data_IF_071371769008
#
_entry.id   IF_071371769008
#
_cell.length_a   1.000
_cell.length_b   1.000
_cell.length_c   1.000
_cell.angle_alpha   90.00
_cell.angle_beta   90.00
_cell.angle_gamma   90.00
#
_symmetry.space_group_name_H-M   'P 1'
#
loop_
_entity.id
_entity.type
_entity.pdbx_description
1 polymer ?
#
# COMPACT_ATOMS: atom_id res chain seq x y z
N UNK A 1 46.95 -42.47 -20.47
CA UNK A 1 45.55 -42.20 -19.52
C UNK A 1 45.99 -40.63 -18.73
N UNK A 2 47.30 -40.45 -18.52
CA UNK A 2 47.33 -39.08 -17.60
C UNK A 2 47.42 -37.60 -18.86
N UNK A 3 47.65 -38.12 -19.70
CA UNK A 3 47.78 -36.95 -20.71
C UNK A 3 46.26 -36.62 -20.80
N UNK A 4 44.74 -36.95 -20.84
CA UNK A 4 43.56 -36.50 -21.17
C UNK A 4 43.11 -35.94 -20.22
N UNK A 5 43.92 -36.03 -18.57
CA UNK A 5 43.09 -35.50 -17.48
C UNK A 5 44.04 -33.80 -17.77
N UNK A 6 45.01 -33.76 -18.46
CA UNK A 6 45.42 -32.15 -18.12
C UNK A 6 44.58 -31.43 -19.15
N UNK A 7 44.05 -31.91 -20.39
CA UNK A 7 43.32 -31.47 -21.39
C UNK A 7 41.59 -30.97 -20.63
N UNK A 8 41.49 -31.50 -19.72
CA UNK A 8 39.95 -31.38 -18.91
C UNK A 8 39.44 -30.44 -18.03
N UNK A 9 40.68 -30.25 -17.89
CA UNK A 9 40.68 -29.37 -16.50
C UNK A 9 40.29 -27.68 -17.09
N UNK A 10 40.83 -27.46 -18.24
CA UNK A 10 40.63 -25.67 -18.41
C UNK A 10 39.01 -26.32 -19.28
N UNK A 11 38.48 -27.08 -19.86
CA UNK A 11 37.37 -27.32 -20.46
C UNK A 11 36.25 -27.38 -19.20
N UNK A 12 36.75 -27.78 -18.00
CA UNK A 12 35.85 -27.75 -16.81
C UNK A 12 35.92 -26.65 -16.26
N UNK A 13 36.90 -25.77 -16.41
CA UNK A 13 36.98 -24.35 -15.92
C UNK A 13 36.21 -23.24 -16.28
N UNK A 14 35.99 -23.46 -17.68
CA UNK A 14 35.16 -23.05 -18.53
C UNK A 14 33.81 -22.99 -18.79
N UNK A 15 33.74 -23.99 -18.44
CA UNK A 15 31.97 -24.40 -18.21
C UNK A 15 31.51 -23.89 -16.71
N UNK A 16 32.26 -23.73 -15.68
CA UNK A 16 32.23 -23.14 -14.17
C UNK A 16 32.00 -21.84 -15.10
N UNK A 17 32.39 -21.12 -15.19
CA UNK A 17 32.73 -19.94 -15.70
C UNK A 17 31.85 -19.52 -16.44
N UNK A 18 31.31 -20.24 -17.74
CA UNK A 18 29.94 -20.06 -18.14
C UNK A 18 28.69 -19.85 -17.81
N UNK A 19 28.44 -21.04 -16.78
CA UNK A 19 27.38 -21.35 -15.76
C UNK A 19 27.61 -19.85 -14.95
N UNK A 20 28.56 -19.59 -14.04
CA UNK A 20 28.45 -18.96 -13.13
C UNK A 20 28.15 -17.51 -13.67
N UNK A 21 28.94 -16.78 -15.37
CA UNK A 21 28.00 -16.14 -16.09
C UNK A 21 26.74 -15.86 -16.44
N UNK A 22 26.22 -17.29 -16.85
CA UNK A 22 25.08 -17.36 -16.79
C UNK A 22 24.06 -16.97 -15.52
N UNK A 23 24.41 -17.57 -14.64
CA UNK A 23 23.96 -16.92 -13.13
C UNK A 23 24.27 -15.84 -12.68
N UNK A 24 24.92 -15.39 -13.14
CA UNK A 24 25.40 -14.21 -12.40
C UNK A 24 24.74 -13.07 -13.88
N UNK A 25 24.04 -12.85 -14.27
CA UNK A 25 23.56 -12.40 -15.61
C UNK A 25 22.09 -12.69 -15.43
N UNK A 26 21.72 -13.84 -15.29
CA UNK A 26 20.72 -14.42 -15.13
C UNK A 26 19.34 -13.46 -14.09
N UNK A 27 20.78 -13.34 -12.81
CA UNK A 27 20.29 -13.07 -11.14
C UNK A 27 19.76 -11.31 -11.38
N UNK A 28 20.90 -10.88 -12.40
CA UNK A 28 21.14 -9.30 -12.39
C UNK A 28 19.95 -9.02 -13.61
N UNK A 29 19.37 -9.64 -14.48
CA UNK A 29 18.43 -9.56 -15.50
C UNK A 29 16.88 -9.84 -14.72
N UNK A 30 17.21 -10.77 -13.81
CA UNK A 30 16.03 -10.89 -12.31
C UNK A 30 16.13 -10.00 -11.47
N UNK A 31 16.94 -9.13 -10.78
CA UNK A 31 16.89 -8.25 -9.85
C UNK A 31 16.51 -6.65 -10.66
N UNK A 32 16.91 -6.55 -12.10
CA UNK A 32 16.39 -5.17 -12.73
C UNK A 32 14.95 -5.20 -13.26
N UNK A 33 14.43 -6.57 -13.68
CA UNK A 33 13.13 -6.99 -14.01
C UNK A 33 12.01 -6.75 -12.21
N UNK A 34 12.62 -7.20 -11.56
CA UNK A 34 11.67 -7.17 -9.80
C UNK A 34 12.14 -6.10 -9.44
N UNK A 35 12.82 -5.13 -9.70
CA UNK A 35 13.00 -3.67 -9.74
C UNK A 35 12.05 -3.05 -9.98
N UNK A 36 12.35 -2.61 -11.60
CA UNK A 36 11.26 -2.36 -11.99
C UNK A 36 9.47 -2.68 -12.21
N UNK A 37 9.50 -3.76 -11.93
CA UNK A 37 8.17 -4.40 -11.64
C UNK A 37 7.43 -4.24 -10.59
N UNK A 38 8.23 -4.11 -9.64
CA UNK A 38 7.94 -4.14 -8.38
C UNK A 38 7.51 -2.89 -7.87
N UNK A 39 8.63 -1.93 -8.36
CA UNK A 39 8.07 0.15 -7.82
C UNK A 39 7.04 -0.02 -8.60
N UNK A 40 6.74 -0.39 -9.75
CA UNK A 40 5.83 0.17 -10.68
C UNK A 40 4.79 -0.62 -10.66
N UNK A 41 4.16 -2.00 -10.25
CA UNK A 41 3.05 -2.40 -9.88
C UNK A 41 2.53 -2.00 -8.40
N UNK A 42 3.07 -2.37 -7.30
CA UNK A 42 3.31 -1.73 -6.01
C UNK A 42 2.51 -0.47 -5.51
N UNK A 43 2.90 0.73 -6.54
CA UNK A 43 2.81 1.89 -6.16
C UNK A 43 1.30 2.56 -5.91
N UNK A 44 -0.08 1.49 -6.01
CA UNK A 44 -1.29 1.69 -4.72
C UNK A 44 -0.94 0.85 -3.70
N UNK A 45 0.16 0.12 -3.66
CA UNK A 45 -0.06 -0.27 -1.85
C UNK A 45 0.78 0.88 -1.53
N UNK A 46 1.74 1.17 -1.82
CA UNK A 46 2.49 2.43 -1.00
C UNK A 46 1.06 3.85 -0.88
N UNK A 47 0.65 4.37 -1.66
CA UNK A 47 -0.60 5.07 -1.62
C UNK A 47 -1.40 4.75 -0.69
N UNK A 48 -2.19 3.74 -0.36
CA UNK A 48 -2.69 2.74 0.16
C UNK A 48 -2.36 3.28 2.30
N UNK A 49 -1.22 2.65 1.55
CA UNK A 49 -0.14 2.74 3.38
C UNK A 49 0.03 3.79 3.63
N UNK A 50 0.33 5.20 2.55
CA UNK A 50 0.45 6.31 3.17
C UNK A 50 -1.11 6.89 4.04
N UNK A 51 -2.19 6.78 3.41
CA UNK A 51 -3.59 7.12 4.08
C UNK A 51 -3.46 6.11 5.49
N UNK A 52 -3.15 4.83 5.55
CA UNK A 52 -3.46 3.90 6.87
C UNK A 52 -2.50 4.69 7.54
N UNK A 53 -1.06 5.01 7.24
CA UNK A 53 -0.25 5.56 8.34
C UNK A 53 -0.81 6.86 9.21
N UNK A 54 -1.21 7.97 8.14
CA UNK A 54 -1.87 9.17 8.90
C UNK A 54 -2.86 8.46 9.68
N UNK A 55 -3.89 7.73 9.76
CA UNK A 55 -4.93 7.58 10.43
C UNK A 55 -4.25 6.87 11.63
N UNK A 56 -3.31 5.60 11.57
CA UNK A 56 -2.55 5.04 12.42
C UNK A 56 -1.87 5.94 13.42
N UNK A 57 -1.34 7.00 12.94
CA UNK A 57 -0.54 8.11 13.51
C UNK A 57 -1.19 8.84 14.57
N UNK A 58 -2.43 9.35 13.94
CA UNK A 58 -3.48 10.26 14.68
C UNK A 58 -4.40 9.12 15.80
N UNK A 59 -4.83 8.24 15.50
CA UNK A 59 -5.80 7.54 16.77
C UNK A 59 -4.96 6.38 17.05
N UNK A 60 -3.43 5.94 17.27
CA UNK A 60 -3.04 4.82 17.64
C UNK A 60 -3.84 3.37 17.09
N UNK A 61 -4.88 3.19 16.08
CA UNK A 61 -5.89 2.13 16.03
C UNK A 61 -5.59 1.62 14.76
N UNK A 62 -5.53 0.59 14.95
CA UNK A 62 -5.40 -0.60 13.74
C UNK A 62 -7.46 -0.19 13.13
N UNK A 63 -6.87 0.58 12.38
CA UNK A 63 -8.90 0.59 11.66
C UNK A 63 -8.76 -0.27 10.41
N UNK A 64 -9.85 -1.94 10.45
CA UNK A 64 -10.29 -2.55 9.42
C UNK A 64 -10.61 -1.92 8.57
N UNK A 65 -11.64 -1.42 8.97
CA UNK A 65 -12.29 -0.38 7.46
C UNK A 65 -11.95 0.19 6.42
N UNK A 66 -10.82 0.94 6.94
CA UNK A 66 -9.65 1.19 5.86
C UNK A 66 -9.43 0.38 4.72
N UNK A 67 -9.28 -0.62 4.67
CA UNK A 67 -9.79 -1.37 3.89
C UNK A 67 -11.19 -1.53 2.64
N UNK A 68 -12.12 -1.21 3.21
CA UNK A 68 -12.83 -0.92 2.39
C UNK A 68 -13.03 0.26 1.88
N UNK A 69 -12.07 1.35 2.46
CA UNK A 69 -12.24 3.05 1.87
C UNK A 69 -11.46 2.73 0.79
N UNK A 70 -10.61 1.85 0.06
CA UNK A 70 -9.92 1.07 -0.81
C UNK A 70 -10.58 1.09 -1.66
N UNK A 71 -11.43 -0.41 -1.56
CA UNK A 71 -12.72 -1.09 -1.94
C UNK A 71 -13.34 0.25 -2.60
N UNK A 72 -13.94 0.83 -2.01
CA UNK A 72 -14.86 2.18 -1.92
C UNK A 72 -14.40 3.07 -3.37
N UNK A 73 -12.74 3.27 -3.73
CA UNK A 73 -12.10 4.12 -4.34
C UNK A 73 -12.15 3.18 -5.87
N UNK A 74 -12.15 1.95 -5.56
CA UNK A 74 -11.70 1.00 -6.99
C UNK A 74 -13.28 1.29 -7.57
N UNK A 75 -14.46 1.09 -6.74
CA UNK A 75 -15.88 1.09 -6.90
C UNK A 75 -16.47 2.65 -7.72
N UNK A 76 -15.79 3.48 -6.85
CA UNK A 76 -16.45 4.97 -7.27
C UNK A 76 -15.88 5.45 -8.45
N UNK A 77 -14.31 5.07 -8.65
CA UNK A 77 -13.95 5.37 -9.89
C UNK A 77 -14.23 4.83 -11.14
N UNK A 78 -14.76 3.48 -11.25
CA UNK A 78 -15.36 2.82 -12.19
C UNK A 78 -16.55 3.00 -12.34
N UNK A 79 -17.47 3.53 -11.37
CA UNK A 79 -18.77 3.94 -11.45
C UNK A 79 -18.64 5.54 -12.23
N UNK A 80 -17.71 6.73 -11.83
CA UNK A 80 -17.35 7.46 -12.80
C UNK A 80 -16.83 7.34 -14.37
N UNK A 81 -16.06 6.38 -14.37
CA UNK A 81 -15.37 6.47 -15.58
C UNK A 81 -16.13 5.55 -16.91
N UNK A 82 -17.22 4.79 -16.28
CA UNK A 82 -18.20 3.86 -17.07
C UNK A 82 -19.76 5.05 -17.13
N UNK A 83 -19.93 5.57 -16.16
CA UNK A 83 -21.13 6.19 -16.22
C UNK A 83 -21.02 7.73 -16.92
N UNK A 84 -19.57 8.53 -16.82
CA UNK A 84 -19.48 9.59 -18.01
C UNK A 84 -18.69 9.41 -18.49
N UNK A 85 -18.23 8.52 -18.73
CA UNK A 85 -17.35 8.07 -20.20
C UNK A 85 -16.06 8.79 -20.16
N UNK A 86 -15.33 9.07 -19.20
CA UNK A 86 -14.36 9.92 -18.85
C UNK A 86 -12.77 9.43 -19.08
N UNK A 87 -11.65 10.08 -19.87
CA UNK A 87 -10.37 9.05 -19.28
C UNK A 87 -10.13 8.86 -17.75
N UNK A 88 -9.80 7.81 -17.44
CA UNK A 88 -9.68 7.60 -16.29
C UNK A 88 -8.62 8.65 -15.40
N UNK A 89 -7.87 9.42 -16.30
CA UNK A 89 -7.01 10.44 -15.52
C UNK A 89 -7.87 12.08 -14.83
N UNK A 90 -8.95 11.68 -15.30
CA UNK A 90 -10.15 12.71 -15.31
C UNK A 90 -10.99 11.98 -14.25
N UNK A 91 -11.11 10.98 -13.67
CA UNK A 91 -11.92 10.00 -13.06
C UNK A 91 -11.37 9.87 -11.95
N UNK A 92 -10.10 9.85 -11.78
CA UNK A 92 -9.24 10.26 -10.27
C UNK A 92 -9.60 11.39 -9.74
N UNK A 93 -9.90 12.76 -10.40
CA UNK A 93 -10.64 13.76 -9.55
C UNK A 93 -11.74 13.57 -8.50
N UNK A 94 -12.78 13.03 -9.17
CA UNK A 94 -14.67 13.08 -8.42
C UNK A 94 -13.77 12.01 -7.73
N UNK A 95 -13.33 10.64 -7.58
CA UNK A 95 -13.32 9.51 -7.09
C UNK A 95 -12.46 9.78 -5.96
N UNK A 96 -11.08 10.52 -6.00
CA UNK A 96 -10.42 11.45 -4.68
C UNK A 96 -10.86 11.76 -3.66
N UNK A 97 -12.19 12.85 -3.93
CA UNK A 97 -12.67 13.69 -3.73
C UNK A 97 -14.67 13.01 -2.71
N UNK A 98 -15.04 12.38 -3.51
CA UNK A 98 -15.78 11.37 -3.16
C UNK A 98 -15.68 10.14 -1.97
N UNK A 99 -14.37 9.70 -2.42
CA UNK A 99 -13.67 8.63 -1.36
C UNK A 99 -13.56 9.53 -0.06
N UNK A 100 -12.36 10.70 0.12
CA UNK A 100 -12.22 11.47 1.47
C UNK A 100 -13.26 12.13 1.44
N UNK A 101 -14.39 12.21 1.06
CA UNK A 101 -15.92 12.52 1.63
C UNK A 101 -16.63 11.21 2.34
N UNK A 102 -16.24 9.90 1.69
CA UNK A 102 -16.52 8.72 2.36
C UNK A 102 -15.88 8.75 3.43
N UNK A 103 -14.75 8.50 3.84
CA UNK A 103 -13.32 8.24 4.90
C UNK A 103 -14.17 9.19 5.80
N UNK A 104 -14.51 10.31 6.01
CA UNK A 104 -15.02 11.19 6.69
C UNK A 104 -16.90 11.01 7.12
N UNK A 105 -16.95 9.92 6.55
CA UNK A 105 -18.49 10.12 6.66
C UNK A 105 -18.52 8.73 8.11
N UNK A 106 -17.89 7.78 7.43
CA UNK A 106 -17.48 6.78 8.30
C UNK A 106 -17.13 7.16 9.82
N UNK A 107 -15.95 8.00 9.97
CA UNK A 107 -15.70 9.01 11.13
C UNK A 107 -16.77 9.23 12.03
N UNK A 108 -17.89 10.21 11.21
CA UNK A 108 -18.85 10.85 11.91
C UNK A 108 -19.75 9.84 12.48
N UNK A 109 -19.90 9.08 11.36
CA UNK A 109 -21.06 8.13 11.73
C UNK A 109 -20.68 7.20 12.87
N UNK A 110 -19.70 6.59 12.75
CA UNK A 110 -19.17 5.52 13.71
C UNK A 110 -18.29 6.01 14.92
N UNK A 111 -17.09 6.24 14.07
CA UNK A 111 -16.04 6.63 15.25
C UNK A 111 -16.29 7.78 16.00
N UNK A 112 -16.52 8.53 16.16
CA UNK A 112 -16.87 9.68 16.33
C UNK A 112 -17.52 9.16 17.53
N UNK A 113 -18.55 9.04 17.65
CA UNK A 113 -20.17 8.46 18.52
C UNK A 113 -19.10 7.54 19.24
N UNK A 114 -18.25 6.76 19.10
CA UNK A 114 -17.42 5.27 19.78
C UNK A 114 -16.64 6.03 20.27
N UNK A 115 -16.11 7.22 20.13
CA UNK A 115 -14.82 7.66 20.79
C UNK A 115 -15.59 9.27 22.12
N UNK A 116 -16.76 9.46 21.59
CA UNK A 116 -17.44 9.92 22.51
C UNK A 116 -18.21 9.17 24.11
N UNK A 117 -18.04 8.08 23.43
CA UNK A 117 -18.91 6.43 24.56
C UNK A 117 -17.39 6.23 25.50
N UNK A 118 -16.60 6.83 24.78
CA UNK A 118 -14.78 6.08 26.05
C UNK A 118 -15.12 4.84 25.44
N UNK A 119 -15.20 4.35 23.95
CA UNK A 119 -14.91 2.96 23.98
C UNK A 119 -13.37 2.58 23.87
N UNK A 120 -13.12 1.59 24.24
CA UNK A 120 -11.74 1.34 24.36
C UNK A 120 -10.90 0.84 23.52
N UNK A 121 -9.78 0.77 23.08
CA UNK A 121 -8.84 0.54 21.85
C UNK A 121 -9.74 -0.88 21.04
N UNK A 122 -9.33 -1.88 21.77
CA UNK A 122 -9.59 -3.54 21.45
C UNK A 122 -11.29 -3.37 20.69
N UNK A 123 -12.15 -2.70 21.41
CA UNK A 123 -13.59 -2.46 21.15
C UNK A 123 -13.35 -1.75 19.86
N UNK A 124 -13.15 -0.16 19.65
CA UNK A 124 -12.89 0.28 18.84
C UNK A 124 -11.94 -0.87 17.11
N UNK A 125 -11.45 -1.59 17.66
CA UNK A 125 -10.87 -2.19 16.24
C UNK A 125 -12.17 -3.56 15.89
N UNK A 126 -13.12 -3.81 17.47
CA UNK A 126 -13.96 -4.59 16.92
C UNK A 126 -14.91 -4.24 15.93
N UNK A 127 -15.09 -2.76 16.55
CA UNK A 127 -16.55 -2.18 15.45
C UNK A 127 -15.70 -1.69 14.21
N UNK A 128 -14.31 -1.96 13.73
CA UNK A 128 -13.65 -1.23 12.74
C UNK A 128 -13.64 -2.44 11.63
N UNK A 129 -13.63 -3.83 12.24
CA UNK A 129 -14.18 -4.79 12.09
C UNK A 129 -15.66 -5.45 11.26
N UNK A 130 -16.12 -4.76 12.30
CA UNK A 130 -18.00 -4.86 12.10
C UNK A 130 -18.17 -4.00 10.57
N UNK A 131 -17.73 -2.66 11.01
CA UNK A 131 -17.63 -1.87 9.87
C UNK A 131 -17.45 -2.30 8.28
N UNK A 132 -16.13 -3.04 8.40
CA UNK A 132 -15.34 -3.82 7.16
C UNK A 132 -15.70 -4.45 6.49
N UNK A 133 -16.70 -5.33 7.64
CA UNK A 133 -17.98 -6.62 6.98
C UNK A 133 -19.20 -6.00 6.59
N UNK A 134 -19.96 -4.80 6.94
CA UNK A 134 -21.33 -4.06 6.69
C UNK A 134 -20.80 -3.65 5.36
N UNK A 135 -19.51 -3.00 5.37
CA UNK A 135 -19.22 -2.10 3.90
C UNK A 135 -19.18 -3.31 2.60
N UNK A 136 -18.16 -4.02 3.14
CA UNK A 136 -18.38 -5.23 1.84
C UNK A 136 -19.17 -5.46 1.57
N UNK A 137 -19.87 -6.42 2.53
CA UNK A 137 -21.72 -7.29 1.77
C UNK A 137 -22.11 -6.33 1.30
N UNK A 138 -22.31 -4.49 2.02
CA UNK A 138 -23.42 -3.95 0.97
C UNK A 138 -22.67 -3.72 -0.21
N UNK A 139 -21.30 -3.55 -0.27
CA UNK A 139 -20.82 -3.52 -1.66
C UNK A 139 -21.66 -4.56 -2.80
N UNK A 140 -21.39 -5.62 -2.22
CA UNK A 140 -22.06 -6.75 -3.22
C UNK A 140 -22.78 -6.86 -3.24
N UNK A 141 -23.93 -6.52 -2.43
CA UNK A 141 -25.58 -6.25 -2.57
C UNK A 141 -26.45 -5.03 -3.28
N UNK A 142 -25.16 -3.94 -3.80
CA UNK A 142 -25.53 -3.11 -4.76
C UNK A 142 -24.78 -3.43 -6.16
N UNK A 143 -23.88 -4.32 -6.00
CA UNK A 143 -23.36 -3.83 -7.19
C UNK A 143 -22.75 -5.63 -7.85
N UNK A 144 -23.34 -6.34 -6.86
CA UNK A 144 -23.16 -8.20 -7.38
C UNK A 144 -22.32 -8.69 -6.91
N UNK A 145 -22.18 -9.94 -7.36
CA UNK A 145 -20.59 -10.95 -6.80
C UNK A 145 -19.30 -11.08 -8.12
N UNK A 146 -19.85 -10.07 -9.04
CA UNK A 146 -19.19 -10.15 -10.33
C UNK A 146 -17.87 -9.28 -9.97
N UNK A 147 -17.06 -9.67 -11.44
CA UNK A 147 -16.09 -8.99 -11.54
C UNK A 147 -16.10 -7.57 -12.33
N UNK A 148 -15.80 -6.57 -12.21
CA UNK A 148 -15.78 -4.96 -13.21
C UNK A 148 -14.71 -4.85 -13.37
N UNK A 149 -14.95 -3.93 -14.45
CA UNK A 149 -13.67 -3.23 -15.04
C UNK A 149 -14.11 -1.85 -15.20
N UNK A 150 -12.63 -1.33 -15.13
CA UNK A 150 -12.91 0.27 -16.09
C UNK A 150 -13.00 0.23 -17.61
N UNK A 151 -13.54 0.84 -18.12
CA UNK A 151 -13.90 1.30 -19.77
C UNK A 151 -12.80 2.30 -19.88
N UNK A 152 -11.18 1.56 -20.13
CA UNK A 152 -10.64 2.30 -20.69
C UNK A 152 -9.94 1.68 -22.13
N UNK A 153 -9.32 2.82 -22.90
CA UNK A 153 -8.62 1.61 -24.34
C UNK A 153 -7.67 1.45 -23.66
N UNK A 154 -6.97 0.00 -24.26
CA UNK A 154 -6.08 -0.74 -24.00
C UNK A 154 -4.93 0.19 -24.21
N UNK A 155 -3.64 0.27 -23.37
CA UNK A 155 -2.42 1.31 -23.60
C UNK A 155 -1.42 0.58 -24.86
N UNK A 156 -0.59 1.29 -25.07
CA UNK A 156 0.23 0.25 -25.67
C UNK A 156 1.82 0.51 -24.38
N UNK A 157 2.12 -0.60 -24.01
CA UNK A 157 2.91 -1.02 -23.03
C UNK A 157 4.82 0.35 -23.26
N UNK A 158 4.77 0.47 -22.30
CA UNK A 158 5.91 1.39 -22.43
C UNK A 158 7.28 0.86 -22.05
N UNK A 159 8.73 1.05 -22.51
CA UNK A 159 9.86 0.06 -21.91
C UNK A 159 10.48 0.82 -20.86
N UNK A 160 10.69 0.66 -19.91
CA UNK A 160 11.32 0.98 -18.99
C UNK A 160 12.26 0.07 -18.34
N UNK A 161 13.86 0.88 -18.65
CA UNK A 161 14.42 -0.12 -18.79
C UNK A 161 14.72 -1.49 -19.89
N UNK A 162 14.23 -1.77 -20.52
CA UNK A 162 13.71 -2.88 -21.30
C UNK A 162 12.84 -4.10 -21.00
N UNK A 163 12.05 -3.32 -20.00
CA UNK A 163 10.67 -3.96 -19.11
C UNK A 163 9.28 -3.04 -20.00
N UNK A 164 8.29 -4.27 -20.53
CA UNK A 164 7.48 -3.73 -20.66
C UNK A 164 6.49 -3.14 -20.05
N UNK A 165 6.09 -2.14 -19.20
CA UNK A 165 5.22 -1.51 -18.24
C UNK A 165 3.90 -0.68 -18.77
N UNK A 166 2.97 -0.33 -18.25
CA UNK A 166 1.48 -0.36 -18.23
C UNK A 166 1.37 1.46 -18.11
N UNK A 167 1.25 2.23 -18.89
CA UNK A 167 0.89 3.75 -18.47
C UNK A 167 0.54 3.76 -16.91
N UNK A 168 -0.64 3.08 -16.72
CA UNK A 168 -1.67 3.24 -15.41
C UNK A 168 -0.62 2.84 -14.23
N UNK A 169 0.43 1.92 -14.47
CA UNK A 169 1.26 1.71 -13.05
C UNK A 169 2.28 3.14 -13.07
N UNK A 170 3.10 3.23 -14.01
CA UNK A 170 3.77 4.30 -14.10
C UNK A 170 3.12 5.59 -13.48
N UNK A 171 1.86 5.81 -14.07
CA UNK A 171 1.19 6.77 -13.06
C UNK A 171 0.67 6.80 -11.65
N UNK A 172 0.45 5.69 -11.74
CA UNK A 172 0.48 5.11 -10.13
C UNK A 172 1.70 5.80 -9.68
N UNK A 173 2.45 5.23 -9.62
CA UNK A 173 4.08 5.44 -9.05
C UNK A 173 4.37 7.08 -8.98
N UNK A 174 4.00 7.49 -10.19
CA UNK A 174 3.86 9.54 -10.25
C UNK A 174 2.95 10.03 -9.01
N UNK A 175 1.81 9.35 -8.70
CA UNK A 175 0.47 9.44 -7.78
C UNK A 175 1.11 9.37 -6.54
N UNK A 176 1.87 8.28 -6.28
CA UNK A 176 2.47 7.68 -5.15
C UNK A 176 3.44 8.67 -4.63
N UNK A 177 4.14 8.89 -5.38
CA UNK A 177 5.37 9.65 -5.22
C UNK A 177 5.08 11.45 -5.05
N UNK A 178 4.14 11.88 -5.70
CA UNK A 178 3.51 13.35 -5.87
C UNK A 178 2.42 13.05 -4.68
N UNK A 179 1.94 12.69 -4.16
CA UNK A 179 0.71 12.51 -2.71
C UNK A 179 1.77 12.65 -1.47
N UNK A 180 2.58 11.44 -1.67
CA UNK A 180 3.40 11.34 -0.51
C UNK A 180 4.39 12.83 0.08
N UNK A 181 4.91 13.47 -1.81
CA UNK A 181 5.71 14.53 -1.49
C UNK A 181 4.93 15.70 -1.20
N UNK A 182 3.64 16.00 -1.44
CA UNK A 182 3.03 16.79 -0.60
C UNK A 182 2.58 16.33 0.19
N UNK A 183 2.13 15.61 0.78
CA UNK A 183 1.90 15.40 2.12
C UNK A 183 2.78 15.52 3.13
N UNK A 184 4.25 14.96 2.68
CA UNK A 184 5.51 15.45 3.73
C UNK A 184 5.89 16.88 3.86
N UNK A 185 5.57 17.34 2.68
CA UNK A 185 5.68 19.07 2.46
C UNK A 185 4.61 19.63 3.41
N UNK A 186 3.54 18.99 3.60
CA UNK A 186 2.16 19.42 3.86
C UNK A 186 2.54 19.48 5.53
N UNK A 187 2.98 18.56 5.98
CA UNK A 187 3.12 17.88 7.38
C UNK A 187 3.81 18.64 7.40
N UNK A 188 5.64 18.66 7.40
CA UNK A 188 6.67 19.68 8.15
C UNK A 188 6.26 20.96 8.24
N UNK A 189 5.99 21.65 6.95
CA UNK A 189 6.19 23.13 6.71
C UNK A 189 4.85 23.82 7.00
N UNK A 190 3.49 23.22 6.82
CA UNK A 190 1.99 23.99 7.23
C UNK A 190 1.97 24.04 8.45
N UNK A 191 0.73 25.21 8.86
CA UNK A 191 0.52 25.72 10.19
C UNK A 191 -0.73 23.94 10.64
N UNK A 192 -1.17 23.98 9.92
CA UNK A 192 -2.01 22.42 10.09
C UNK A 192 -1.11 21.31 10.37
N UNK A 193 0.13 20.96 9.81
CA UNK A 193 0.65 19.59 9.93
C UNK A 193 1.79 20.13 11.58
N UNK A 194 1.99 21.02 12.15
CA UNK A 194 1.98 21.46 13.35
C UNK A 194 1.06 21.50 14.21
N UNK A 195 -0.08 21.71 14.02
CA UNK A 195 -1.16 21.00 15.10
C UNK A 195 -1.80 19.51 15.11
N UNK A 196 -1.14 18.89 13.83
CA UNK A 196 -1.20 17.57 13.89
C UNK A 196 -0.06 16.89 14.74
N UNK A 197 1.02 17.33 15.11
CA UNK A 197 1.80 16.75 15.42
C UNK A 197 1.75 17.57 17.33
N UNK A 198 1.08 18.61 17.83
CA UNK A 198 0.65 18.97 19.21
C UNK A 198 -0.21 17.82 19.70
N UNK A 199 -1.21 17.63 18.84
CA UNK A 199 -2.38 16.66 19.06
C UNK A 199 -1.81 15.49 19.35
N UNK A 200 -1.03 14.74 18.52
CA UNK A 200 -0.47 13.49 18.70
C UNK A 200 0.26 13.51 19.59
N UNK A 201 0.73 14.72 20.45
CA UNK A 201 1.84 14.90 21.75
C UNK A 201 0.96 14.37 22.68
N UNK A 202 0.09 15.61 22.91
CA UNK A 202 -1.13 15.63 23.96
C UNK A 202 -2.40 16.28 23.49
N UNK A 203 -3.41 15.75 23.16
CA UNK A 203 -4.51 16.09 23.03
C UNK A 203 -5.57 16.96 23.96
N UNK A 204 -4.69 17.13 25.03
CA UNK A 204 -5.85 18.46 26.08
C UNK A 204 -4.89 19.63 25.82
N UNK A 205 -3.63 19.14 25.80
CA UNK A 205 -2.57 20.65 25.78
C UNK A 205 -2.83 21.50 24.53
N UNK A 206 -3.07 20.64 23.31
CA UNK A 206 -3.45 21.21 22.50
C UNK A 206 -4.60 21.91 22.25
N UNK A 207 -5.76 21.79 22.87
CA UNK A 207 -6.78 22.08 22.79
C UNK A 207 -6.75 23.16 23.94
N UNK A 208 -6.41 23.46 24.69
CA UNK A 208 -5.80 24.59 25.78
C UNK A 208 -4.82 25.36 25.20
N UNK A 209 -4.23 25.08 23.87
CA UNK A 209 -3.55 26.05 23.19
C UNK A 209 -4.76 26.25 21.86
N UNK A 210 -5.60 26.56 21.81
CA UNK A 210 -6.45 27.09 20.71
C UNK A 210 -6.78 25.78 19.24
N UNK A 211 -6.47 24.45 19.68
CA UNK A 211 -6.12 23.79 18.50
C UNK A 211 -7.55 23.21 18.49
N UNK A 212 -8.18 22.84 17.24
CA UNK A 212 -9.49 22.04 17.19
C UNK A 212 -9.26 20.45 17.00
N UNK A 213 -9.48 19.81 17.75
CA UNK A 213 -8.98 18.08 17.49
C UNK A 213 -9.84 18.00 16.47
N UNK A 214 -11.21 18.06 16.39
CA UNK A 214 -11.97 17.45 15.33
C UNK A 214 -11.96 17.92 14.06
N UNK A 215 -11.37 19.09 13.56
CA UNK A 215 -10.92 19.96 12.48
C UNK A 215 -9.95 18.93 11.54
N UNK A 216 -8.60 18.98 12.52
CA UNK A 216 -7.57 18.20 12.49
C UNK A 216 -7.77 16.71 12.40
N UNK A 217 -8.65 16.11 13.08
CA UNK A 217 -9.38 14.39 12.88
C UNK A 217 -9.78 14.78 11.44
N UNK A 218 -10.71 15.35 11.00
CA UNK A 218 -11.41 15.07 9.77
C UNK A 218 -11.13 15.24 8.83
N UNK A 219 -9.95 16.01 8.71
CA UNK A 219 -8.69 16.42 7.60
C UNK A 219 -7.68 15.12 7.46
N UNK A 220 -7.57 14.93 8.43
CA UNK A 220 -6.79 13.66 8.33
C UNK A 220 -7.16 12.15 7.74
N UNK A 221 -9.01 12.61 7.93
CA UNK A 221 -9.89 11.35 7.63
C UNK A 221 -10.06 11.36 6.22
N UNK A 222 -10.25 12.62 5.90
CA UNK A 222 -9.90 12.90 4.49
C UNK A 222 -9.53 12.29 3.63
N UNK A 223 -8.08 12.88 3.87
CA UNK A 223 -6.30 12.94 3.24
C UNK A 223 -6.24 11.42 3.54
N UNK A 224 -6.65 10.46 4.12
CA UNK A 224 -6.67 9.27 4.08
C UNK A 224 -7.59 8.41 3.27
N UNK A 225 -8.73 8.91 3.25
CA UNK A 225 -9.60 8.65 2.17
C UNK A 225 -8.99 9.31 0.51
N UNK A 226 -8.34 10.53 0.58
CA UNK A 226 -8.30 10.50 -0.57
C UNK A 226 -6.71 9.47 -1.24
N UNK A 227 -6.13 9.26 0.10
CA UNK A 227 -4.83 8.14 -0.70
C UNK A 227 -5.90 7.07 -0.73
N UNK A 228 -6.28 6.09 -0.37
CA UNK A 228 -7.07 5.00 -0.17
C UNK A 228 -7.98 4.67 -1.61
N UNK A 229 -8.60 6.07 -1.78
CA UNK A 229 -9.09 5.70 -2.52
C UNK A 229 -8.46 6.22 -4.08
N UNK A 230 -7.40 6.92 -4.00
CA UNK A 230 -6.50 6.59 -5.14
C UNK A 230 -5.92 5.43 -5.46
N UNK A 231 -5.84 5.17 -4.35
CA UNK A 231 -4.98 3.38 -4.45
C UNK A 231 -6.34 2.56 -5.07
N UNK A 232 -7.31 2.39 -4.74
CA UNK A 232 -8.75 1.47 -5.37
C UNK A 232 -8.29 2.02 -6.40
N UNK A 233 -8.82 2.80 -7.19
CA UNK A 233 -8.91 3.63 -8.34
C UNK A 233 -7.77 2.22 -9.36
N UNK A 234 -6.17 2.94 -8.69
CA UNK A 234 -5.31 2.59 -9.35
C UNK A 234 -5.08 0.78 -9.64
N UNK A 235 -5.51 0.11 -8.30
CA UNK A 235 -6.05 -1.21 -8.14
C UNK A 235 -6.98 -1.55 -8.93
N UNK A 236 -8.37 -1.33 -9.08
CA UNK A 236 -9.27 -1.23 -10.14
C UNK A 236 -8.96 -1.34 -11.48
N UNK A 237 -8.51 -0.28 -11.67
CA UNK A 237 -8.20 0.30 -13.63
C UNK A 237 -6.72 -1.20 -13.91
N UNK A 238 -5.96 -1.67 -13.04
CA UNK A 238 -4.97 -2.63 -13.65
C UNK A 238 -5.56 -4.14 -13.28
N UNK A 239 -6.50 -3.87 -12.77
CA UNK A 239 -6.98 -5.95 -12.24
C UNK A 239 -8.18 -5.87 -12.94
N UNK A 240 -9.10 -5.61 -11.44
CA UNK A 240 -10.71 -6.04 -11.45
C UNK A 240 -10.94 -4.63 -10.80
N UNK A 241 -12.57 -4.56 -10.31
CA UNK A 241 -13.12 -3.89 -9.35
C UNK A 241 -13.83 -5.14 -8.94
N UNK A 242 -13.49 -5.50 -7.29
CA UNK A 242 -14.05 -6.66 -7.07
C UNK A 242 -14.67 -6.76 -4.94
N UNK A 243 -15.31 -6.35 -4.33
CA UNK A 243 -15.77 -6.34 -3.36
C UNK A 243 -14.31 -6.46 -1.97
N UNK A 244 -13.48 -7.65 -2.97
CA UNK A 244 -12.48 -8.21 -1.86
C UNK A 244 -11.23 -7.48 -1.99
N UNK A 245 -11.43 -6.60 -2.71
CA UNK A 245 -10.30 -6.00 -3.40
C UNK A 245 -9.55 -5.27 -2.06
N UNK A 246 -9.69 -4.08 -1.59
CA UNK A 246 -9.46 -3.89 -0.40
C UNK A 246 -8.93 -5.24 0.63
N UNK A 247 -9.68 -5.55 0.97
CA UNK A 247 -9.35 -6.84 2.27
C UNK A 247 -8.47 -7.32 1.37
N UNK A 248 -8.02 -8.04 0.05
CA UNK A 248 -6.77 -8.74 0.05
C UNK A 248 -5.39 -8.06 0.17
N UNK A 249 -5.72 -6.48 0.26
CA UNK A 249 -4.55 -5.55 0.50
C UNK A 249 -4.16 -5.35 2.21
N UNK A 250 -5.33 -5.58 2.60
CA UNK A 250 -5.38 -5.03 3.87
C UNK A 250 -4.17 -5.73 4.89
N UNK A 251 -3.67 -6.61 4.66
CA UNK A 251 -2.73 -7.28 5.47
C UNK A 251 -1.22 -6.93 5.00
N UNK A 252 -1.09 -6.13 3.99
CA UNK A 252 0.01 -5.62 3.13
C UNK A 252 0.01 -4.50 3.57
N UNK A 253 -0.48 -3.55 3.63
CA UNK A 253 -0.74 -2.09 4.33
C UNK A 253 -0.58 -1.82 5.90
N UNK A 254 -1.04 -3.00 6.61
CA UNK A 254 -0.85 -2.78 7.87
C UNK A 254 0.66 -3.23 8.18
N UNK A 255 1.30 -4.16 7.52
CA UNK A 255 2.27 -4.15 7.43
C UNK A 255 3.81 -4.03 7.29
N UNK A 256 3.42 -2.95 6.03
CA UNK A 256 4.23 -1.92 5.83
C UNK A 256 4.26 -0.80 6.91
N UNK A 257 3.12 -0.46 7.19
CA UNK A 257 3.03 0.81 8.10
C UNK A 257 3.46 0.15 9.63
N UNK A 258 3.37 -0.76 10.09
CA UNK A 258 3.75 -1.24 11.20
C UNK A 258 5.61 -1.16 11.07
N UNK A 259 6.16 -1.79 9.97
CA UNK A 259 7.73 -1.53 9.71
C UNK A 259 8.10 -0.41 9.58
N UNK A 260 6.93 0.74 8.06
CA UNK A 260 7.77 1.65 7.77
C UNK A 260 7.70 2.79 8.56
N UNK A 261 5.91 2.84 9.70
CA UNK A 261 6.00 3.93 10.04
C UNK A 261 6.04 3.92 10.94
N UNK A 262 7.39 3.85 12.34
CA UNK A 262 8.51 4.06 12.70
C UNK A 262 9.25 5.35 12.36
N UNK A 263 9.74 5.53 11.27
CA UNK A 263 10.37 6.46 10.55
C UNK A 263 9.62 7.76 10.08
N UNK A 264 8.37 7.75 10.17
CA UNK A 264 7.08 8.38 9.45
C UNK A 264 6.85 8.09 8.33
N UNK A 265 6.68 9.03 7.16
CA UNK A 265 5.63 8.54 5.94
C UNK A 265 6.98 8.06 5.01
N UNK A 266 8.23 8.77 5.22
CA UNK A 266 9.36 8.39 4.33
C UNK A 266 9.46 6.69 4.29
N UNK A 267 9.66 6.44 5.59
CA UNK A 267 9.65 5.02 5.87
C UNK A 267 8.76 4.20 5.16
N UNK A 268 7.33 4.60 5.52
CA UNK A 268 6.25 3.46 4.67
C UNK A 268 6.29 3.87 3.24
N UNK A 269 7.06 4.86 2.43
CA UNK A 269 7.39 4.67 1.33
C UNK A 269 8.20 3.80 0.67
N UNK A 270 9.60 3.95 1.46
CA UNK A 270 10.79 2.69 1.01
C UNK A 270 10.31 1.34 1.86
N UNK A 271 9.44 1.13 2.59
CA UNK A 271 8.64 -0.24 3.09
C UNK A 271 7.61 -1.20 2.18
N UNK A 272 7.26 -0.12 1.79
CA UNK A 272 6.03 -0.45 0.69
C UNK A 272 6.95 -0.43 -0.69
N UNK A 273 7.72 0.38 -1.41
CA UNK A 273 8.38 0.02 -2.73
C UNK A 273 9.35 -1.37 -2.59
N UNK A 274 10.15 -1.66 -1.12
CA UNK A 274 10.56 -2.63 -1.11
C UNK A 274 10.07 -4.00 -0.87
N UNK A 275 8.93 -3.77 -0.57
CA UNK A 275 7.64 -4.88 -0.49
C UNK A 275 7.00 -5.05 -1.73
N UNK A 276 7.13 -3.99 -2.68
CA UNK A 276 6.69 -4.80 -4.28
C UNK A 276 8.05 -5.36 -4.95
N UNK A 277 9.00 -4.87 -4.87
CA UNK A 277 10.73 -5.56 -5.19
C UNK A 277 10.43 -7.02 -4.27
N UNK A 278 10.21 -7.54 -3.24
CA UNK A 278 10.34 -8.43 -2.60
C UNK A 278 9.42 -9.46 -3.39
N UNK A 279 7.95 -9.15 -3.53
CA UNK A 279 7.13 -9.24 -4.01
C UNK A 279 7.52 -9.74 -5.49
N UNK A 280 7.79 -9.20 -6.38
CA UNK A 280 8.02 -9.39 -7.79
C UNK A 280 9.35 -9.97 -8.24
N UNK A 281 10.34 -10.20 -7.22
CA UNK A 281 11.51 -11.08 -7.15
C UNK A 281 11.31 -12.52 -6.91
N UNK A 282 10.00 -12.78 -5.70
CA UNK A 282 9.87 -13.67 -5.72
C UNK A 282 8.63 -15.09 -6.61
N UNK A 283 7.90 -13.76 -7.23
CA UNK A 283 7.06 -13.92 -8.38
C UNK A 283 8.10 -14.32 -9.23
N UNK A 284 8.60 -13.78 -10.16
CA UNK A 284 9.60 -13.76 -11.61
C UNK A 284 10.75 -14.91 -11.19
N UNK A 285 11.20 -15.36 -10.01
CA UNK A 285 11.91 -16.55 -9.33
C UNK A 285 11.71 -17.80 -10.27
N UNK A 286 12.81 -18.11 -11.38
CA UNK A 286 12.79 -18.95 -11.84
C UNK A 286 12.84 -20.77 -11.10
N UNK A 287 11.99 -21.60 -11.19
CA UNK A 287 12.11 -22.93 -10.56
C UNK A 287 10.77 -22.74 -9.26
N UNK A 288 10.38 -21.61 -8.82
CA UNK A 288 9.88 -21.79 -7.62
C UNK A 288 8.18 -21.83 -7.24
N UNK A 289 8.22 -21.69 -9.19
CA UNK A 289 6.54 -21.75 -9.48
C UNK A 289 5.58 -21.12 -8.84
N UNK A 290 5.87 -20.17 -8.41
CA UNK A 290 5.07 -19.28 -7.08
C UNK A 290 3.45 -18.81 -7.52
N UNK A 291 2.75 -19.50 -7.58
CA UNK A 291 1.31 -19.09 -7.82
C UNK A 291 1.51 -17.92 -6.67
N UNK A 292 0.93 -16.64 -6.93
CA UNK A 292 1.03 -15.33 -6.08
C UNK A 292 0.67 -15.40 -5.22
N UNK A 293 -0.12 -16.32 -4.62
CA UNK A 293 -0.24 -16.78 -3.02
C UNK A 293 0.56 -17.05 -2.13
N UNK A 294 1.71 -18.26 -2.87
CA UNK A 294 2.72 -18.46 -2.22
C UNK A 294 4.34 -17.02 -2.19
N UNK A 295 3.75 -16.72 -2.82
CA UNK A 295 5.07 -15.33 -3.15
C UNK A 295 4.24 -14.16 -1.56
N UNK A 296 2.87 -13.97 -1.72
CA UNK A 296 2.56 -13.04 -0.67
C UNK A 296 2.55 -13.80 0.81
N UNK A 297 2.40 -15.28 0.81
CA UNK A 297 3.09 -15.81 2.16
C UNK A 297 4.12 -16.03 2.66
N UNK A 298 5.22 -15.59 2.01
CA UNK A 298 6.53 -15.64 2.10
C UNK A 298 7.05 -14.34 2.66
N UNK A 299 6.38 -13.41 2.06
CA UNK A 299 6.32 -12.12 2.35
C UNK A 299 5.84 -11.89 3.68
N UNK A 300 4.86 -12.15 4.08
CA UNK A 300 4.06 -11.98 5.62
C UNK A 300 4.87 -12.73 6.37
N UNK A 301 5.53 -13.98 6.18
CA UNK A 301 6.52 -14.37 6.93
C UNK A 301 7.77 -13.97 6.90
N UNK A 302 8.40 -13.18 6.10
CA UNK A 302 9.47 -12.26 6.37
C UNK A 302 8.70 -10.82 7.44
N UNK A 303 8.12 -10.65 7.12
CA UNK A 303 7.40 -9.59 7.74
C UNK A 303 7.32 -9.36 9.59
N UNK A 304 6.51 -10.77 9.88
CA UNK A 304 6.84 -11.42 10.95
C UNK A 304 8.09 -11.95 11.54
N UNK A 305 8.88 -12.42 10.75
CA UNK A 305 10.24 -12.22 11.54
C UNK A 305 10.94 -10.97 11.88
N UNK A 306 10.78 -10.01 10.96
CA UNK A 306 11.62 -8.64 11.04
C UNK A 306 10.57 -8.22 12.37
N UNK A 307 8.97 -7.77 12.36
CA UNK A 307 8.65 -7.75 13.48
C UNK A 307 8.97 -8.35 14.99
N UNK A 308 9.57 -9.48 15.45
CA UNK A 308 9.81 -10.21 16.15
C UNK A 308 11.10 -9.95 16.64
N UNK A 309 11.83 -10.05 15.51
CA UNK A 309 13.33 -9.33 15.92
C UNK A 309 13.77 -7.58 16.29
N UNK A 310 12.66 -6.92 15.80
CA UNK A 310 12.63 -5.31 16.39
C UNK A 310 11.78 -5.66 17.88
N UNK A 311 11.07 -6.14 18.20
CA UNK A 311 10.05 -6.06 19.29
C UNK A 311 11.40 -7.04 20.46
N UNK A 312 12.09 -7.70 20.32
CA UNK A 312 13.22 -8.17 20.68
C UNK A 312 14.07 -6.92 21.60
N UNK A 313 14.39 -6.35 20.18
CA UNK A 313 15.80 -5.29 20.41
C UNK A 313 15.13 -4.19 21.30
N UNK A 314 13.62 -4.00 21.59
CA UNK A 314 13.47 -2.95 22.57
C UNK A 314 13.37 -3.47 23.46
N UNK A 315 12.72 -4.66 23.78
CA UNK A 315 12.58 -5.46 25.56
C UNK A 315 14.36 -5.51 26.04
N UNK A 316 15.19 -6.03 24.85
CA UNK A 316 16.68 -5.95 25.42
C UNK A 316 17.44 -4.65 26.07
N UNK A 317 17.18 -3.06 24.93
CA UNK A 317 17.20 -2.01 25.36
C UNK A 317 16.91 -1.58 26.63
N UNK A 318 15.40 -2.08 27.23
CA UNK A 318 14.87 -1.58 28.22
C UNK A 318 15.50 -2.56 29.34
N UNK A 319 16.84 -3.13 29.55
CA UNK A 319 17.39 -3.68 30.64
C UNK A 319 18.71 -3.30 31.05
N UNK A 320 18.75 -1.94 30.79
CA UNK A 320 19.93 -0.74 31.08
C UNK A 320 19.43 -0.12 32.15
#
# INVERSE_FOLDING_TARGET
MARLAEINKPIARWSVLVVALIVLVATWDLARKSLVIGTVSDAPLVLAAIGFALLYRLTGLINVAYAETVTMGAYIGMWVNTTFELNFYFTLIPTIALTGLFSVLTYFAIFRPAKQRNVGVVEMIIISFGLSVFLRYGIQFIFGFEFRYYDVPVQKSLRVLGVGVSPFRITALVSALGIAFLLIWFIRRSRLGIQIRALAGDENLAQVSGINPLAVTVLIWFLAGVAGGAAGAFYGVNTSVRAWLGWDQFLFILLVVLIGGARGIGGVIIAGLATGVVLSFLELMPGLNTTPVYAQVIVIALFMVILKVRGNRLAEAGKV
#
